data_IF_223598173020
#
_entry.id   IF_223598173020
#
_cell.length_a   1.000
_cell.length_b   1.000
_cell.length_c   1.000
_cell.angle_alpha   90.00
_cell.angle_beta   90.00
_cell.angle_gamma   90.00
#
_symmetry.space_group_name_H-M   'P 1'
#
loop_
_entity.id
_entity.type
_entity.pdbx_description
1 polymer ?
#
# COMPACT_ATOMS: atom_id res chain seq x y z
N UNK A 1 3.20 -7.30 1.12
CA UNK A 1 4.69 -6.93 1.77
C UNK A 1 5.28 -7.39 2.97
N UNK A 2 6.28 -7.60 3.13
CA UNK A 2 6.73 -7.86 4.90
C UNK A 2 7.50 -6.82 5.17
N UNK A 3 7.10 -6.46 5.94
CA UNK A 3 8.17 -4.65 6.03
C UNK A 3 8.53 -4.78 7.68
N UNK A 4 9.49 -4.45 7.62
CA UNK A 4 10.22 -3.89 9.29
C UNK A 4 9.85 -2.55 9.68
N UNK A 5 9.20 -2.19 11.06
CA UNK A 5 9.14 -1.24 11.26
C UNK A 5 9.86 -0.97 12.66
N UNK A 6 10.66 0.33 13.02
CA UNK A 6 11.57 0.23 14.16
C UNK A 6 11.13 1.99 14.51
N UNK A 7 10.37 1.65 15.66
CA UNK A 7 9.86 2.76 16.52
C UNK A 7 11.55 3.44 17.07
N UNK A 8 12.25 4.82 16.89
CA UNK A 8 13.52 5.04 16.39
C UNK A 8 13.74 5.24 18.31
N UNK A 9 14.51 4.52 19.26
CA UNK A 9 15.03 5.03 20.53
C UNK A 9 14.46 4.01 21.36
N UNK A 10 15.07 3.89 22.18
CA UNK A 10 14.81 3.15 23.31
C UNK A 10 14.11 3.82 24.74
N UNK A 11 12.91 3.19 25.09
CA UNK A 11 11.96 3.96 26.00
C UNK A 11 12.69 5.35 26.88
N UNK A 12 13.67 4.13 27.62
CA UNK A 12 14.55 5.42 28.86
C UNK A 12 15.90 4.73 28.56
N UNK A 13 16.79 5.46 29.14
CA UNK A 13 18.39 5.13 29.31
C UNK A 13 19.39 5.08 27.79
N UNK A 14 20.16 4.75 27.58
CA UNK A 14 21.26 4.69 26.87
C UNK A 14 20.05 4.49 25.41
N UNK A 15 20.74 5.37 24.58
CA UNK A 15 19.91 5.27 22.99
C UNK A 15 18.05 5.89 23.24
N UNK A 16 17.66 6.62 24.10
CA UNK A 16 16.81 7.26 24.39
C UNK A 16 16.60 8.68 23.65
N UNK A 17 15.31 9.06 22.71
CA UNK A 17 15.29 10.48 21.91
C UNK A 17 15.31 11.49 22.63
N UNK A 18 15.21 12.40 22.06
CA UNK A 18 15.39 14.32 22.46
C UNK A 18 13.91 14.54 23.63
N UNK A 19 14.15 14.86 24.05
CA UNK A 19 13.17 15.82 25.10
C UNK A 19 13.02 17.64 24.34
N UNK A 20 12.16 17.81 24.13
CA UNK A 20 11.49 19.14 23.67
C UNK A 20 9.97 19.25 24.06
N UNK A 21 9.39 19.88 23.55
CA UNK A 21 7.54 20.09 23.56
C UNK A 21 7.14 18.65 23.55
N UNK A 22 7.65 17.76 23.05
CA UNK A 22 7.11 16.39 23.29
C UNK A 22 8.50 15.05 23.23
N UNK A 23 8.48 14.49 23.74
CA UNK A 23 9.51 13.70 23.58
C UNK A 23 9.34 11.90 22.72
N UNK A 24 10.59 12.43 21.82
CA UNK A 24 11.00 11.44 21.05
C UNK A 24 10.23 10.16 21.18
N UNK A 25 11.36 9.45 22.07
CA UNK A 25 10.88 7.89 22.33
C UNK A 25 9.67 8.01 22.52
N UNK A 26 8.71 8.45 22.94
CA UNK A 26 7.05 8.53 23.01
C UNK A 26 6.58 8.49 22.18
N UNK A 27 6.74 9.61 20.62
CA UNK A 27 6.35 9.96 19.86
C UNK A 27 6.63 9.26 18.81
N UNK A 28 7.70 8.45 17.97
CA UNK A 28 8.34 7.49 17.85
C UNK A 28 7.36 6.25 17.87
N UNK A 29 6.97 5.68 18.93
CA UNK A 29 6.07 4.91 19.65
C UNK A 29 4.65 5.16 18.92
N UNK A 30 4.00 6.14 19.41
CA UNK A 30 2.48 6.52 19.13
C UNK A 30 2.15 6.79 17.99
N UNK A 31 3.20 7.06 16.90
CA UNK A 31 3.17 7.22 15.50
C UNK A 31 3.44 5.14 14.78
N UNK A 32 4.57 4.91 15.63
CA UNK A 32 5.16 3.46 14.79
C UNK A 32 4.25 2.70 15.15
N UNK A 33 3.75 2.32 16.07
CA UNK A 33 2.11 0.86 16.58
C UNK A 33 1.07 1.79 15.76
N UNK A 34 1.14 2.22 15.19
CA UNK A 34 -0.32 2.96 14.60
C UNK A 34 0.18 2.59 12.89
N UNK A 35 1.31 2.93 12.69
CA UNK A 35 1.52 2.86 10.93
C UNK A 35 2.02 0.97 10.97
N UNK A 36 1.90 0.25 12.34
CA UNK A 36 2.35 -1.04 12.21
C UNK A 36 0.95 -1.71 12.11
N UNK A 37 -0.07 -0.88 12.63
CA UNK A 37 -1.81 -1.80 13.02
C UNK A 37 -1.86 -1.49 11.41
N UNK A 38 -2.12 -0.18 11.07
CA UNK A 38 -2.42 -0.28 9.63
C UNK A 38 -2.47 -0.61 8.23
N UNK A 39 -0.67 -1.08 8.73
CA UNK A 39 -0.24 -1.92 7.59
C UNK A 39 -0.74 -2.95 7.82
N UNK A 40 -0.57 -3.82 9.07
CA UNK A 40 -1.32 -4.76 8.84
C UNK A 40 -2.93 -5.35 8.49
N UNK A 41 -3.88 -4.62 8.73
CA UNK A 41 -5.13 -4.44 8.41
C UNK A 41 -5.09 -3.70 7.03
N UNK A 42 -3.91 -3.66 6.34
CA UNK A 42 -4.13 -3.54 5.24
C UNK A 42 -3.43 -4.89 4.06
N UNK A 43 -3.52 -6.13 5.35
CA UNK A 43 -2.85 -7.21 4.33
C UNK A 43 -1.14 -7.55 4.55
N UNK A 44 -0.45 -6.46 4.93
CA UNK A 44 1.05 -6.66 5.17
C UNK A 44 1.58 -7.59 6.39
N UNK A 45 2.54 -8.15 6.32
CA UNK A 45 3.27 -9.14 7.37
C UNK A 45 4.05 -7.80 7.30
N UNK A 46 3.85 -7.36 9.32
CA UNK A 46 4.83 -6.51 9.61
C UNK A 46 5.52 -6.78 11.02
N UNK A 47 6.93 -6.85 11.06
CA UNK A 47 7.90 -7.43 11.82
C UNK A 47 7.98 -5.66 12.37
N UNK A 48 7.78 -5.84 13.36
CA UNK A 48 8.50 -4.57 14.81
C UNK A 48 9.98 -4.90 15.34
N UNK A 49 10.64 -3.62 14.81
CA UNK A 49 12.03 -3.97 15.00
C UNK A 49 12.63 -3.14 16.06
N UNK A 50 11.48 -2.63 17.13
CA UNK A 50 11.85 -1.96 18.00
C UNK A 50 12.38 -2.07 19.26
N UNK A 51 13.22 -1.36 19.85
CA UNK A 51 14.25 -2.00 21.41
C UNK A 51 14.06 -0.84 22.14
N UNK A 52 13.23 -1.73 23.19
CA UNK A 52 12.82 -0.71 24.71
C UNK A 52 13.83 -0.53 25.41
N UNK A 53 15.06 -1.33 25.78
CA UNK A 53 16.72 -1.17 26.40
C UNK A 53 17.83 -1.74 25.71
N UNK A 54 18.64 -0.88 25.75
CA UNK A 54 19.89 -1.24 25.72
C UNK A 54 20.92 -0.86 26.83
N UNK A 55 22.07 -1.36 26.79
CA UNK A 55 23.28 -0.73 27.68
C UNK A 55 23.46 0.33 27.19
N UNK A 56 24.08 0.75 25.90
CA UNK A 56 24.67 1.87 24.92
C UNK A 56 23.43 1.99 23.72
N UNK A 57 23.98 2.87 23.03
CA UNK A 57 23.15 3.57 22.12
C UNK A 57 23.92 2.92 20.69
N UNK A 58 25.50 2.32 20.59
CA UNK A 58 25.76 1.24 19.99
C UNK A 58 24.59 0.16 19.68
N UNK A 59 24.92 -0.73 21.11
CA UNK A 59 24.20 -1.92 21.16
C UNK A 59 22.80 -1.70 20.73
N UNK A 60 21.88 -0.65 20.82
CA UNK A 60 20.63 -0.80 20.77
C UNK A 60 20.36 -0.53 18.31
N UNK A 61 21.25 0.21 18.65
CA UNK A 61 21.35 0.18 16.63
C UNK A 61 21.79 -0.99 16.63
N UNK A 62 23.00 -1.55 16.57
CA UNK A 62 22.84 -3.24 16.54
C UNK A 62 21.47 -4.05 16.58
N UNK A 63 21.21 -4.26 17.63
CA UNK A 63 19.85 -5.02 18.02
C UNK A 63 18.68 -4.53 17.08
N UNK A 64 18.62 -3.46 16.48
CA UNK A 64 17.63 -2.73 15.28
C UNK A 64 17.62 -3.48 14.67
N UNK A 65 19.12 -3.66 14.04
CA UNK A 65 19.42 -3.99 12.25
C UNK A 65 20.07 -5.33 12.34
N UNK A 66 19.97 -6.32 13.44
CA UNK A 66 19.91 -7.41 13.63
C UNK A 66 18.47 -7.95 13.53
N UNK A 67 17.97 -7.74 14.18
CA UNK A 67 16.50 -8.04 13.73
C UNK A 67 15.39 -7.82 13.16
N UNK A 68 15.96 -7.19 12.16
CA UNK A 68 15.70 -6.51 10.86
C UNK A 68 16.23 -7.22 9.82
N UNK A 69 17.65 -7.84 10.30
CA UNK A 69 18.75 -8.26 8.72
C UNK A 69 18.13 -9.44 8.97
N UNK A 70 17.46 -10.38 10.30
CA UNK A 70 17.24 -12.02 10.12
C UNK A 70 15.76 -11.55 9.48
N UNK A 71 15.33 -11.25 9.07
CA UNK A 71 13.85 -11.24 8.29
C UNK A 71 14.22 -10.86 6.59
N UNK A 72 13.76 -11.65 5.99
CA UNK A 72 13.33 -11.26 4.19
C UNK A 72 12.48 -10.12 4.27
N UNK A 73 12.88 -8.90 4.37
CA UNK A 73 12.12 -7.86 4.64
C UNK A 73 12.08 -7.12 2.95
N UNK A 74 10.95 -6.69 2.48
CA UNK A 74 10.93 -5.77 1.50
C UNK A 74 11.28 -4.33 1.80
N UNK A 75 10.91 -4.35 2.85
CA UNK A 75 11.11 -2.55 3.54
C UNK A 75 11.79 -3.04 5.15
N UNK A 76 12.75 -1.61 5.19
CA UNK A 76 12.66 -1.57 6.47
C UNK A 76 12.57 -0.18 6.61
N UNK A 77 11.64 0.40 7.52
CA UNK A 77 11.12 1.81 7.99
C UNK A 77 11.05 2.18 9.76
N UNK A 78 12.04 2.93 9.82
CA UNK A 78 12.85 3.46 11.14
C UNK A 78 11.66 4.96 11.44
N UNK A 79 11.09 5.36 12.03
CA UNK A 79 10.13 6.43 12.45
C UNK A 79 10.73 7.33 13.59
N UNK A 80 11.40 8.52 13.29
CA UNK A 80 11.65 9.43 13.96
C UNK A 80 11.04 10.57 14.40
N UNK A 81 11.80 11.29 15.35
CA UNK A 81 11.57 12.97 15.22
C UNK A 81 12.57 13.81 15.36
N UNK A 82 12.82 14.96 14.66
CA UNK A 82 13.77 15.99 14.46
C UNK A 82 14.02 17.02 15.71
N UNK A 83 14.97 17.21 15.85
CA UNK A 83 15.29 18.27 17.10
C UNK A 83 16.88 19.51 16.62
N UNK A 84 17.16 20.34 17.41
CA UNK A 84 18.02 21.20 17.27
C UNK A 84 17.40 22.79 16.43
N UNK A 85 15.98 23.07 16.64
CA UNK A 85 15.29 24.72 15.92
C UNK A 85 14.61 24.51 14.53
N UNK A 86 14.74 23.08 13.54
CA UNK A 86 14.25 23.41 12.82
C UNK A 86 12.80 23.26 12.59
N UNK A 87 12.53 23.15 11.36
CA UNK A 87 11.00 23.20 10.70
C UNK A 87 10.63 21.85 9.70
N UNK A 88 9.74 21.41 10.06
CA UNK A 88 9.23 20.19 8.99
C UNK A 88 9.77 18.61 9.21
N UNK A 89 9.17 18.10 8.11
CA UNK A 89 9.66 17.03 7.73
C UNK A 89 10.79 16.21 6.94
N UNK A 90 11.30 15.33 6.87
CA UNK A 90 12.70 14.62 5.87
C UNK A 90 12.80 13.36 6.11
N UNK A 91 13.47 12.68 5.14
CA UNK A 91 13.46 11.37 5.12
C UNK A 91 14.75 10.94 4.59
N UNK A 92 15.51 9.83 5.20
CA UNK A 92 16.88 9.59 5.08
C UNK A 92 17.04 8.28 4.29
N UNK A 93 17.70 8.42 2.91
CA UNK A 93 18.21 7.11 2.78
C UNK A 93 19.39 6.37 2.12
N UNK A 94 19.99 5.21 2.07
CA UNK A 94 21.26 5.44 1.95
C UNK A 94 21.42 5.88 0.34
N UNK A 95 22.94 6.53 0.20
CA UNK A 95 22.91 7.68 -0.48
C UNK A 95 22.04 8.73 -1.20
N UNK A 96 21.22 8.98 -0.61
CA UNK A 96 20.18 9.94 -0.49
C UNK A 96 19.58 9.40 -1.71
N UNK A 97 18.95 8.31 -2.42
CA UNK A 97 18.08 8.09 -3.53
C UNK A 97 17.13 8.00 -3.32
N UNK A 98 16.47 8.69 -3.99
CA UNK A 98 14.87 9.11 -4.76
C UNK A 98 14.60 7.61 -4.49
N UNK A 99 13.94 7.21 -3.71
CA UNK A 99 12.88 6.61 -3.41
C UNK A 99 11.31 6.68 -3.84
N UNK A 100 10.36 6.49 -4.76
CA UNK A 100 9.31 7.28 -4.71
C UNK A 100 8.82 7.20 -3.96
N UNK A 101 8.25 5.97 -2.93
CA UNK A 101 8.08 6.31 -1.76
C UNK A 101 8.92 6.74 -0.54
N UNK A 102 9.61 6.98 -0.77
CA UNK A 102 10.46 8.26 0.58
C UNK A 102 10.05 9.91 -0.07
N UNK A 103 9.84 10.11 -1.29
CA UNK A 103 9.67 11.37 -1.64
C UNK A 103 8.05 11.91 -1.22
N UNK A 104 7.22 10.46 -1.28
CA UNK A 104 5.94 10.24 -1.02
C UNK A 104 5.40 10.52 0.40
N UNK A 105 6.05 9.95 1.24
CA UNK A 105 5.65 10.16 2.65
C UNK A 105 5.99 11.70 3.01
N UNK A 106 7.59 12.18 2.33
CA UNK A 106 7.73 13.53 2.45
C UNK A 106 6.78 14.80 1.93
N UNK A 107 5.96 14.35 0.72
CA UNK A 107 4.98 15.27 0.38
C UNK A 107 3.44 14.90 1.21
N UNK A 108 2.94 13.46 1.74
CA UNK A 108 2.00 13.20 2.28
C UNK A 108 2.19 13.85 4.38
N UNK A 109 3.42 13.50 4.61
CA UNK A 109 3.77 14.54 6.25
C UNK A 109 3.36 16.02 5.52
N UNK A 110 3.96 16.53 4.55
CA UNK A 110 3.70 18.35 4.42
C UNK A 110 2.25 18.60 4.10
N UNK A 111 1.71 17.37 3.31
CA UNK A 111 0.28 18.01 2.84
C UNK A 111 -0.65 18.46 4.35
N UNK A 112 -0.17 17.67 5.22
CA UNK A 112 -0.49 17.78 6.62
C UNK A 112 0.01 19.57 7.26
N UNK A 113 0.48 19.72 6.54
CA UNK A 113 0.71 21.69 6.92
C UNK A 113 2.37 21.49 7.21
N UNK A 114 3.32 20.54 7.49
CA UNK A 114 4.56 20.55 7.71
C UNK A 114 5.70 20.93 6.39
N UNK A 115 6.93 21.15 6.40
CA UNK A 115 7.71 21.77 5.76
C UNK A 115 8.29 20.90 5.09
N UNK A 116 8.36 20.70 3.71
CA UNK A 116 8.94 19.66 3.50
C UNK A 116 10.30 20.06 3.06
N UNK A 117 11.07 18.85 3.49
CA UNK A 117 12.65 19.25 3.22
C UNK A 117 13.29 18.29 1.97
N UNK A 118 12.76 17.31 2.04
CA UNK A 118 12.91 16.18 0.92
C UNK A 118 13.62 15.51 1.71
N UNK A 119 13.96 14.01 0.26
CA UNK A 119 15.11 13.17 0.99
C UNK A 119 16.48 13.53 1.32
N UNK A 120 16.90 12.59 1.91
CA UNK A 120 18.37 13.20 1.85
C UNK A 120 19.25 11.79 2.21
N UNK A 121 20.45 12.10 2.30
CA UNK A 121 21.30 10.99 2.48
C UNK A 121 21.76 10.59 3.99
N UNK A 122 21.56 9.24 3.94
CA UNK A 122 21.30 8.82 5.36
C UNK A 122 22.32 7.80 5.64
N UNK A 123 23.42 7.99 4.74
CA UNK A 123 24.52 7.00 4.15
C UNK A 123 25.45 6.59 5.93
N UNK A 124 25.04 7.82 6.27
CA UNK A 124 26.13 7.99 8.18
C UNK A 124 25.21 7.61 8.98
N UNK A 125 23.76 7.35 8.77
CA UNK A 125 22.79 6.36 9.94
C UNK A 125 22.88 5.18 9.69
N UNK A 126 22.97 4.27 10.79
CA UNK A 126 23.57 3.49 10.97
C UNK A 126 22.59 2.27 10.90
N UNK A 127 21.00 2.46 11.26
CA UNK A 127 20.13 2.08 10.69
C UNK A 127 19.59 1.67 9.38
N UNK A 128 19.88 2.63 8.03
CA UNK A 128 20.05 3.29 7.13
C UNK A 128 21.25 2.07 5.95
N UNK A 129 22.28 2.10 6.43
CA UNK A 129 23.79 1.96 6.67
C UNK A 129 23.65 0.47 6.45
N UNK A 130 23.11 -0.62 7.47
CA UNK A 130 23.59 -1.63 7.92
C UNK A 130 22.22 -2.64 7.75
N UNK A 131 21.19 -2.43 7.31
CA UNK A 131 19.86 -2.84 6.99
C UNK A 131 20.26 -3.36 5.35
N UNK A 132 20.01 -4.82 5.12
CA UNK A 132 19.69 -5.71 3.78
C UNK A 132 18.73 -5.33 3.28
N UNK A 133 17.79 -4.68 3.80
CA UNK A 133 16.46 -4.33 2.81
C UNK A 133 16.43 -3.41 2.39
N UNK A 134 15.85 -2.73 1.31
CA UNK A 134 15.15 -1.50 1.50
C UNK A 134 14.84 -0.73 2.05
N UNK A 135 15.56 0.81 2.85
CA UNK A 135 15.75 0.82 3.57
C UNK A 135 15.32 2.97 3.85
N UNK A 136 14.29 3.12 4.58
CA UNK A 136 14.34 4.50 5.36
C UNK A 136 14.29 5.20 5.96
N UNK A 137 14.41 6.05 6.73
CA UNK A 137 14.41 6.84 8.22
C UNK A 137 14.03 7.88 7.90
N UNK A 138 12.72 8.49 8.71
CA UNK A 138 11.62 9.52 8.06
C UNK A 138 11.89 10.38 9.83
N UNK A 139 11.85 11.29 9.68
CA UNK A 139 11.86 12.62 10.61
C UNK A 139 10.98 13.21 10.21
N UNK A 140 9.82 12.67 11.30
CA UNK A 140 8.03 13.14 10.72
C UNK A 140 7.99 14.96 11.21
N UNK A 141 8.88 15.35 11.92
CA UNK A 141 8.66 16.54 12.41
C UNK A 141 10.24 16.73 13.71
N UNK A 142 9.78 17.93 14.02
CA UNK A 142 10.85 18.54 15.13
C UNK A 142 10.44 18.48 16.65
N UNK A 143 10.56 18.02 17.49
CA UNK A 143 10.29 17.99 19.09
C UNK A 143 10.34 18.75 19.40
N UNK A 144 11.18 20.22 19.13
CA UNK A 144 11.43 21.16 20.11
C UNK A 144 11.22 22.59 19.48
N UNK A 145 10.27 22.76 18.76
CA UNK A 145 9.80 23.71 17.46
C UNK A 145 8.26 23.87 17.61
N UNK A 146 7.62 24.78 17.39
CA UNK A 146 6.20 24.75 16.57
C UNK A 146 5.62 23.73 15.81
N UNK A 147 6.66 22.71 15.54
CA UNK A 147 5.85 21.27 14.70
C UNK A 147 5.44 20.63 16.17
N UNK A 148 6.54 20.66 16.86
CA UNK A 148 5.38 19.85 18.24
C UNK A 148 4.08 20.10 18.82
N UNK A 149 3.84 21.52 18.75
CA UNK A 149 2.24 22.17 18.78
C UNK A 149 1.50 21.42 17.93
N UNK A 150 1.90 21.45 16.85
CA UNK A 150 0.99 21.01 15.26
C UNK A 150 0.75 19.18 15.44
N UNK A 151 2.19 18.78 15.53
CA UNK A 151 1.94 17.30 16.01
C UNK A 151 0.79 16.97 17.03
N UNK A 152 1.01 17.88 17.82
CA UNK A 152 -0.48 17.53 19.01
C UNK A 152 -1.16 17.85 18.55
N UNK A 153 -1.80 18.69 18.02
CA UNK A 153 -3.15 19.34 17.37
C UNK A 153 -3.82 18.47 16.16
N UNK A 154 -2.73 17.81 15.56
CA UNK A 154 -3.23 16.92 14.55
C UNK A 154 -3.55 15.15 14.82
N UNK A 155 -2.36 14.87 16.10
CA UNK A 155 -2.54 13.43 16.56
C UNK A 155 -1.85 12.70 15.73
N UNK A 156 -1.15 11.38 16.35
CA UNK A 156 -0.47 10.54 15.97
C UNK A 156 -0.57 9.76 14.82
N UNK A 157 -2.38 9.55 14.58
CA UNK A 157 -2.91 8.71 13.56
C UNK A 157 -2.75 9.40 12.68
N UNK A 158 -3.00 10.93 12.09
CA UNK A 158 -2.78 11.33 10.89
C UNK A 158 -1.81 11.07 10.39
N UNK A 159 -1.11 11.70 10.74
CA UNK A 159 0.70 11.09 10.76
C UNK A 159 0.88 9.73 10.37
N UNK A 160 0.66 9.05 11.28
CA UNK A 160 0.27 7.23 10.51
C UNK A 160 0.09 6.73 9.25
N UNK A 161 -1.24 7.72 9.69
CA UNK A 161 -2.08 7.63 7.93
C UNK A 161 -1.77 7.92 6.68
N UNK A 162 -0.86 8.95 7.04
CA UNK A 162 0.03 9.87 5.67
C UNK A 162 1.33 9.21 5.52
N UNK A 163 1.89 8.63 6.57
CA UNK A 163 3.16 7.74 6.24
C UNK A 163 2.52 6.26 5.41
N UNK A 164 1.38 5.87 5.87
CA UNK A 164 0.88 4.44 5.28
C UNK A 164 0.55 4.40 3.61
N UNK A 165 -0.08 5.51 3.77
CA UNK A 165 -0.93 6.07 2.41
C UNK A 165 0.32 6.09 1.49
N UNK A 166 1.23 6.70 1.54
CA UNK A 166 2.51 7.09 0.74
C UNK A 166 3.46 5.46 0.24
N UNK A 167 3.49 4.31 1.74
CA UNK A 167 4.06 3.34 1.32
C UNK A 167 3.13 2.61 0.01
N UNK A 168 2.03 2.50 0.58
CA UNK A 168 1.56 1.59 0.25
C UNK A 168 0.74 2.28 -1.09
N UNK A 169 0.77 3.27 -1.40
CA UNK A 169 0.30 3.66 -2.96
C UNK A 169 1.41 3.16 -4.48
N UNK A 170 2.10 2.85 -3.69
CA UNK A 170 3.33 2.43 -4.98
C UNK A 170 3.69 1.19 -4.92
N UNK A 171 3.00 0.49 -4.31
CA UNK A 171 2.33 -1.25 -3.89
C UNK A 171 0.90 -1.64 -5.12
N UNK A 172 0.19 -0.32 -5.00
CA UNK A 172 -1.03 -0.20 -5.64
C UNK A 172 -0.36 0.13 -7.76
N UNK A 173 0.98 0.07 -8.02
CA UNK A 173 1.25 -0.04 -8.99
C UNK A 173 1.67 -1.37 -9.68
N UNK A 174 1.58 -2.76 -8.95
CA UNK A 174 1.90 -3.99 -8.80
C UNK A 174 0.98 -5.08 -8.34
N UNK A 175 0.83 -4.85 -6.75
CA UNK A 175 -0.22 -5.34 -6.02
C UNK A 175 -2.01 -4.79 -6.34
N UNK A 176 -2.10 -3.43 -6.59
CA UNK A 176 -3.55 -3.49 -6.93
C UNK A 176 -4.15 -4.01 -8.04
N UNK A 177 -3.06 -4.84 -8.71
CA UNK A 177 -3.22 -5.65 -9.89
C UNK A 177 -3.74 -7.59 -9.95
N UNK A 178 -3.94 -7.20 -8.16
CA UNK A 178 -4.30 -8.45 -8.07
C UNK A 178 -5.47 -7.91 -6.70
N UNK A 179 -5.42 -7.52 -5.82
CA UNK A 179 -6.33 -7.15 -4.53
C UNK A 179 -7.88 -7.09 -5.33
N UNK A 180 -8.30 -6.18 -6.23
CA UNK A 180 -9.23 -5.66 -7.18
C UNK A 180 -9.65 -5.95 -8.40
N UNK A 181 -8.94 -7.29 -8.76
CA UNK A 181 -9.44 -7.87 -10.03
C UNK A 181 -9.84 -9.14 -9.41
N UNK A 182 -11.43 -8.83 -10.06
CA UNK A 182 -12.23 -10.39 -10.11
C UNK A 182 -11.42 -11.60 -11.06
N UNK A 183 -11.36 -12.49 -10.37
CA UNK A 183 -10.87 -13.68 -11.55
C UNK A 183 -11.74 -13.73 -12.46
N UNK A 184 -12.80 -13.86 -12.73
CA UNK A 184 -14.17 -13.33 -13.85
C UNK A 184 -14.52 -12.65 -13.76
N UNK A 185 -14.77 -11.39 -14.76
CA UNK A 185 -15.75 -10.15 -14.76
C UNK A 185 -16.86 -10.95 -16.28
N UNK A 186 -18.22 -10.70 -16.31
CA UNK A 186 -18.58 -11.31 -17.24
C UNK A 186 -19.72 -9.99 -17.31
N UNK A 187 -19.43 -8.86 -18.71
CA UNK A 187 -20.32 -7.86 -19.03
C UNK A 187 -21.38 -8.26 -20.25
N UNK A 188 -22.58 -7.43 -19.88
CA UNK A 188 -23.40 -7.13 -21.01
C UNK A 188 -24.20 -6.38 -20.88
N UNK A 189 -25.14 -5.99 -21.59
CA UNK A 189 -26.13 -4.96 -21.44
C UNK A 189 -27.84 -5.51 -22.17
N UNK A 190 -28.69 -4.90 -22.00
CA UNK A 190 -30.24 -4.74 -21.91
C UNK A 190 -30.67 -6.88 -21.54
N UNK A 191 -31.08 -7.33 -22.50
CA UNK A 191 -31.65 -8.86 -22.17
C UNK A 191 -30.43 -10.03 -21.74
N UNK A 192 -29.32 -9.55 -22.29
CA UNK A 192 -28.31 -10.38 -22.32
C UNK A 192 -28.17 -10.62 -20.83
N UNK A 193 -28.16 -10.13 -19.65
CA UNK A 193 -28.14 -10.26 -18.20
C UNK A 193 -28.52 -11.76 -17.85
N UNK A 194 -29.44 -12.55 -18.44
CA UNK A 194 -29.61 -13.28 -18.00
C UNK A 194 -28.78 -14.49 -18.49
N UNK A 195 -28.68 -14.41 -19.45
CA UNK A 195 -27.20 -15.21 -19.86
C UNK A 195 -26.01 -15.33 -19.41
N UNK A 196 -25.57 -13.50 -18.87
CA UNK A 196 -24.38 -13.47 -17.89
C UNK A 196 -24.55 -13.74 -16.86
N UNK A 197 -25.93 -14.52 -15.97
CA UNK A 197 -26.24 -14.66 -14.88
C UNK A 197 -26.13 -15.88 -14.76
N UNK A 198 -26.16 -16.53 -15.55
CA UNK A 198 -25.94 -17.96 -15.76
C UNK A 198 -24.58 -18.41 -15.90
N UNK A 199 -23.85 -17.73 -16.24
CA UNK A 199 -21.75 -17.50 -16.04
C UNK A 199 -21.69 -17.49 -14.76
N UNK A 200 -22.53 -16.43 -14.22
CA UNK A 200 -22.05 -16.13 -12.58
C UNK A 200 -22.49 -16.75 -11.76
N UNK A 201 -23.47 -17.82 -11.99
CA UNK A 201 -23.86 -18.92 -10.92
C UNK A 201 -23.24 -19.61 -11.23
N UNK A 202 -22.21 -20.70 -12.19
CA UNK A 202 -21.16 -21.39 -12.52
C UNK A 202 -20.03 -20.89 -11.75
N UNK A 203 -19.56 -19.85 -11.88
CA UNK A 203 -18.33 -19.08 -10.89
C UNK A 203 -18.55 -18.82 -9.17
N UNK A 204 -19.75 -18.51 -9.32
CA UNK A 204 -20.19 -18.96 -7.83
C UNK A 204 -20.68 -19.89 -6.87
N UNK A 205 -20.55 -21.48 -7.82
CA UNK A 205 -20.40 -22.46 -7.50
C UNK A 205 -19.56 -23.08 -7.11
N UNK A 206 -18.35 -22.85 -8.62
CA UNK A 206 -16.86 -23.08 -7.87
C UNK A 206 -16.10 -22.05 -6.60
N UNK A 207 -16.62 -21.48 -6.19
CA UNK A 207 -16.47 -20.56 -5.18
C UNK A 207 -15.06 -19.50 -5.70
N UNK A 208 -14.96 -19.26 -7.17
CA UNK A 208 -14.14 -18.23 -7.92
C UNK A 208 -14.85 -16.63 -7.85
N UNK A 209 -13.34 -16.20 -7.80
CA UNK A 209 -14.39 -14.60 -7.79
C UNK A 209 -14.76 -13.86 -9.08
N UNK A 210 -15.95 -13.57 -9.19
CA UNK A 210 -16.63 -12.87 -10.17
C UNK A 210 -17.53 -11.75 -9.69
N UNK A 211 -17.45 -10.89 -11.04
CA UNK A 211 -18.61 -9.83 -11.38
C UNK A 211 -19.51 -10.14 -12.56
N UNK A 212 -20.63 -9.49 -12.58
CA UNK A 212 -21.59 -9.41 -13.47
C UNK A 212 -21.66 -7.87 -13.14
N UNK A 213 -21.58 -7.65 -14.03
CA UNK A 213 -21.93 -5.86 -14.67
C UNK A 213 -22.16 -5.46 -15.89
N UNK A 214 -22.83 -4.50 -16.15
CA UNK A 214 -23.36 -3.81 -17.30
C UNK A 214 -21.99 -3.36 -18.30
N UNK A 215 -22.41 -3.26 -19.16
CA UNK A 215 -21.03 -2.18 -20.03
C UNK A 215 -21.00 -1.03 -19.63
N UNK A 216 -22.07 -0.15 -19.20
CA UNK A 216 -22.21 1.18 -18.62
C UNK A 216 -21.27 1.65 -17.53
N UNK A 217 -21.37 0.29 -16.64
CA UNK A 217 -20.33 0.34 -15.57
C UNK A 217 -18.86 -0.76 -15.29
N UNK A 218 -19.23 -1.41 -16.75
CA UNK A 218 -17.70 -1.30 -16.77
C UNK A 218 -16.25 -0.59 -16.66
N UNK A 219 -15.43 -1.13 -15.99
CA UNK A 219 -14.26 -0.34 -15.64
C UNK A 219 -12.75 -1.45 -16.13
N UNK A 220 -12.68 -1.15 -17.07
CA UNK A 220 -10.71 -1.78 -17.82
C UNK A 220 -10.29 -2.19 -16.42
N UNK A 221 -9.04 -3.00 -16.60
CA UNK A 221 -8.20 -3.28 -16.00
C UNK A 221 -8.59 -3.78 -14.46
N UNK A 222 -9.23 -4.49 -14.84
CA UNK A 222 -9.92 -5.09 -13.38
C UNK A 222 -10.31 -6.75 -13.39
N UNK A 223 -9.88 -7.17 -14.34
CA UNK A 223 -9.88 -8.36 -14.67
C UNK A 223 -9.51 -9.61 -14.74
N UNK A 224 -9.02 -10.96 -14.66
CA UNK A 224 -8.30 -11.59 -15.09
C UNK A 224 -8.69 -12.48 -16.16
N UNK A 225 -10.45 -13.32 -16.16
CA UNK A 225 -10.42 -13.32 -16.95
C UNK A 225 -11.89 -12.52 -18.05
N UNK A 226 -11.72 -12.04 -19.18
CA UNK A 226 -13.10 -11.48 -19.11
C UNK A 226 -14.03 -11.51 -20.27
N UNK A 227 -15.53 -11.84 -20.47
CA UNK A 227 -16.20 -12.27 -20.85
C UNK A 227 -17.34 -11.37 -21.41
N UNK A 228 -17.80 -10.99 -22.32
CA UNK A 228 -19.07 -10.05 -23.33
C UNK A 228 -19.81 -11.18 -24.06
N UNK A 229 -21.02 -11.05 -22.91
CA UNK A 229 -22.21 -11.30 -23.16
C UNK A 229 -23.19 -10.59 -24.28
N UNK A 230 -23.69 -11.05 -25.24
CA UNK A 230 -24.09 -10.27 -26.70
C UNK A 230 -23.72 -9.66 -27.17
N UNK A 231 -23.90 -9.58 -28.63
CA UNK A 231 -23.81 -8.70 -29.79
C UNK A 231 -23.36 -7.15 -29.90
N UNK A 232 -24.33 -7.10 -29.40
CA UNK A 232 -24.01 -5.25 -29.15
C UNK A 232 -23.18 -5.15 -28.12
N UNK A 233 -23.23 -5.47 -26.91
CA UNK A 233 -22.16 -5.88 -26.20
C UNK A 233 -20.56 -5.60 -26.56
N UNK A 234 -20.45 -6.96 -27.26
CA UNK A 234 -19.42 -6.95 -27.86
C UNK A 234 -19.01 -6.21 -28.90
N UNK A 235 -19.45 -5.27 -29.96
CA UNK A 235 -19.19 -4.25 -30.72
C UNK A 235 -18.83 -3.49 -29.75
N UNK A 236 -19.58 -2.70 -28.49
CA UNK A 236 -19.11 -1.93 -27.96
C UNK A 236 -18.07 -1.68 -27.22
N UNK A 237 -17.42 -3.25 -27.11
CA UNK A 237 -16.29 -4.28 -26.03
C UNK A 237 -15.05 -3.97 -27.27
N UNK A 238 -15.04 -3.92 -28.66
CA UNK A 238 -14.26 -4.27 -29.63
C UNK A 238 -13.79 -2.84 -29.69
N UNK A 239 -14.83 -1.87 -29.68
CA UNK A 239 -14.60 -0.01 -29.92
C UNK A 239 -13.58 0.27 -28.50
N UNK A 240 -13.96 0.06 -27.44
CA UNK A 240 -13.47 0.12 -26.12
C UNK A 240 -11.59 -0.57 -26.01
N UNK A 241 -11.77 -1.71 -26.82
CA UNK A 241 -10.51 -2.46 -26.21
C UNK A 241 -9.65 -1.88 -27.13
N UNK A 242 -9.48 -1.25 -28.48
CA UNK A 242 -8.89 -0.51 -29.05
C UNK A 242 -7.75 0.36 -28.49
N UNK A 243 -8.38 1.19 -27.04
CA UNK A 243 -7.65 2.46 -26.36
C UNK A 243 -7.27 1.33 -24.71
N UNK A 244 -8.24 0.65 -24.18
CA UNK A 244 -7.54 0.07 -23.03
C UNK A 244 -7.05 -1.30 -23.73
N UNK A 245 -6.94 -1.93 -24.55
CA UNK A 245 -5.74 -3.32 -24.77
C UNK A 245 -6.85 -4.16 -24.03
N UNK A 246 -8.10 -4.37 -23.76
CA UNK A 246 -8.76 -5.52 -22.84
C UNK A 246 -8.05 -6.80 -24.04
N UNK A 247 -8.45 -7.73 -23.46
CA UNK A 247 -8.74 -8.90 -24.36
C UNK A 247 -9.51 -10.02 -23.98
N UNK A 248 -10.76 -10.40 -24.56
CA UNK A 248 -11.91 -11.49 -23.76
C UNK A 248 -12.89 -11.92 -24.96
N UNK A 249 -13.43 -12.80 -24.23
CA UNK A 249 -14.31 -14.36 -24.76
C UNK A 249 -15.29 -13.67 -25.26
N UNK A 250 -16.03 -13.87 -26.59
CA UNK A 250 -17.61 -13.30 -26.84
C UNK A 250 -18.19 -14.38 -26.77
N UNK A 251 -19.48 -14.20 -26.32
CA UNK A 251 -20.47 -15.29 -26.19
C UNK A 251 -21.29 -14.22 -26.53
N UNK A 252 -22.20 -14.72 -27.65
CA UNK A 252 -23.16 -13.91 -28.24
C UNK A 252 -23.40 -14.84 -29.97
N UNK A 253 -24.96 -14.81 -29.91
CA UNK A 253 -25.76 -15.49 -31.44
C UNK A 253 -26.36 -14.66 -31.89
N UNK A 254 -26.93 -14.55 -33.00
CA UNK A 254 -28.40 -13.69 -33.67
C UNK A 254 -29.21 -13.48 -32.70
N UNK A 255 -29.46 -14.26 -31.47
CA UNK A 255 -30.71 -13.54 -30.95
C UNK A 255 -30.29 -14.09 -29.30
N UNK A 256 -31.10 -13.30 -28.25
CA UNK A 256 -30.63 -13.31 -27.10
C UNK A 256 -31.14 -14.87 -26.03
N UNK A 257 -31.74 -15.63 -26.65
CA UNK A 257 -32.15 -17.35 -26.22
C UNK A 257 -30.92 -18.18 -26.92
N UNK A 258 -30.66 -17.97 -28.58
CA UNK A 258 -29.41 -18.84 -28.64
C UNK A 258 -28.45 -17.94 -27.88
N UNK A 259 -28.07 -16.52 -27.64
CA UNK A 259 -27.02 -16.30 -26.59
C UNK A 259 -27.20 -17.04 -25.30
N UNK A 260 -28.03 -17.45 -24.60
CA UNK A 260 -28.60 -18.03 -23.69
C UNK A 260 -28.07 -19.47 -23.42
N UNK A 261 -28.48 -20.31 -25.01
CA UNK A 261 -27.90 -21.52 -25.19
C UNK A 261 -26.39 -21.21 -25.52
N UNK A 262 -25.26 -20.51 -26.12
CA UNK A 262 -24.00 -20.76 -26.02
C UNK A 262 -23.59 -20.39 -24.74
N UNK A 263 -23.91 -19.68 -23.54
CA UNK A 263 -23.61 -19.43 -22.47
C UNK A 263 -23.99 -20.37 -21.66
N UNK A 264 -24.85 -21.63 -21.88
CA UNK A 264 -24.83 -22.83 -21.27
C UNK A 264 -24.00 -24.23 -22.06
N UNK A 265 -23.58 -24.01 -23.58
CA UNK A 265 -22.86 -24.47 -23.82
C UNK A 265 -21.47 -24.69 -23.14
N UNK A 266 -21.48 -23.23 -23.21
CA UNK A 266 -19.52 -22.58 -22.22
C UNK A 266 -19.51 -23.14 -21.15
N UNK A 267 -20.46 -23.32 -19.83
CA UNK A 267 -20.49 -23.69 -19.05
C UNK A 267 -20.61 -25.35 -18.83
N UNK A 268 -20.99 -25.86 -19.60
CA UNK A 268 -21.26 -27.63 -19.55
C UNK A 268 -19.69 -27.95 -20.31
N UNK A 269 -19.03 -27.06 -20.89
CA UNK A 269 -17.65 -27.36 -21.61
C UNK A 269 -16.50 -27.18 -20.12
N UNK A 270 -17.05 -26.37 -19.44
CA UNK A 270 -16.07 -26.77 -18.12
C UNK A 270 -16.30 -27.45 -16.77
N UNK A 271 -17.61 -27.99 -16.88
CA UNK A 271 -17.99 -29.08 -15.73
C UNK A 271 -16.83 -30.51 -15.90
#
# INVERSE_FOLDING_TARGET
MKIGINCGHTKTGPGSGAIGKINESIETRNVGYKVIDKLKKLGNNVVDCTIDKASTQSECLSKITAQANRQDLDWFISIHFNAGGGKGCEVYTYKGKQYQDAIDVCKKISDLGFTNRGVKDGSGLYVVKKTKAKSMLIEVCFVDTEDANKYLSLGADKLATAIVEAITKHISSAEENNYNRYKHTIVYSGDDKVSADILGLYYKREKESYLVTDIKDYKPHRTQNLYVIGGVTCNKMKEMSKTTGEKFTQLYSNDVWSTMDKAIEFVKEKL
#
